data_IF_203689447099
#
_entry.id   IF_203689447099
#
_cell.length_a   1.000
_cell.length_b   1.000
_cell.length_c   1.000
_cell.angle_alpha   90.00
_cell.angle_beta   90.00
_cell.angle_gamma   90.00
#
_symmetry.space_group_name_H-M   'P 1'
#
loop_
_entity.id
_entity.type
_entity.pdbx_description
1 polymer ?
#
# COMPACT_ATOMS: atom_id res chain seq x y z
N UNK A 1 17.93 20.22 0.05
CA UNK A 1 17.40 20.01 -1.28
C UNK A 1 15.99 19.96 -0.67
N UNK A 2 14.93 20.81 -1.23
CA UNK A 2 13.72 20.82 -1.58
C UNK A 2 12.98 19.30 -2.07
N UNK A 3 12.13 18.79 -2.31
CA UNK A 3 11.21 17.75 -3.28
C UNK A 3 11.29 18.31 -4.67
N UNK A 4 11.56 19.82 -4.95
CA UNK A 4 11.16 20.70 -6.34
C UNK A 4 12.56 20.48 -7.02
N UNK A 5 14.02 20.74 -6.13
CA UNK A 5 14.98 20.79 -6.79
C UNK A 5 15.45 19.42 -7.21
N UNK A 6 15.04 18.76 -7.06
CA UNK A 6 15.38 17.09 -7.02
C UNK A 6 14.21 17.04 -8.15
N UNK A 7 12.91 17.48 -8.06
CA UNK A 7 12.35 17.46 -9.26
C UNK A 7 12.97 18.06 -10.63
N UNK A 8 13.71 19.09 -10.40
CA UNK A 8 14.21 19.83 -11.38
C UNK A 8 15.63 19.71 -11.79
N UNK A 9 16.12 18.32 -11.02
CA UNK A 9 17.63 18.17 -10.95
C UNK A 9 17.48 17.44 -12.61
N UNK A 10 18.89 17.83 -12.40
CA UNK A 10 19.44 17.30 -14.14
C UNK A 10 19.10 16.11 -14.83
N UNK A 11 19.46 14.86 -13.82
CA UNK A 11 18.88 13.60 -13.68
C UNK A 11 17.12 13.46 -14.33
N UNK A 12 16.13 14.04 -13.48
CA UNK A 12 14.80 13.54 -13.68
C UNK A 12 14.47 14.83 -14.85
N UNK A 13 15.22 15.93 -15.15
CA UNK A 13 15.25 16.38 -16.60
C UNK A 13 15.39 15.78 -17.85
N UNK A 14 16.29 15.25 -17.60
CA UNK A 14 17.20 14.29 -19.06
C UNK A 14 15.89 13.02 -19.33
N UNK A 15 15.56 12.44 -17.69
CA UNK A 15 14.45 11.58 -17.85
C UNK A 15 13.05 11.75 -18.53
N UNK A 16 12.57 12.88 -18.00
CA UNK A 16 11.57 13.21 -18.78
C UNK A 16 11.49 14.01 -20.10
N UNK A 17 12.93 14.66 -20.91
CA UNK A 17 12.95 14.52 -21.74
C UNK A 17 13.08 13.07 -22.38
N UNK A 18 13.47 12.56 -22.03
CA UNK A 18 13.67 10.76 -23.02
C UNK A 18 12.57 10.17 -22.69
N UNK A 19 11.72 10.48 -21.90
CA UNK A 19 10.21 9.83 -22.10
C UNK A 19 9.35 10.61 -22.94
N UNK A 20 9.58 12.04 -23.18
CA UNK A 20 8.74 12.41 -24.09
C UNK A 20 8.94 12.75 -25.36
N UNK A 21 10.39 12.24 -25.48
CA UNK A 21 10.86 11.67 -27.15
C UNK A 21 10.65 10.35 -27.33
N UNK A 22 9.98 9.59 -26.45
CA UNK A 22 9.40 8.20 -27.01
C UNK A 22 10.41 7.39 -26.31
N UNK A 23 11.83 7.62 -25.82
CA UNK A 23 13.03 6.80 -25.73
C UNK A 23 12.48 5.81 -24.72
N UNK A 24 12.51 4.37 -24.72
CA UNK A 24 12.44 3.26 -23.37
C UNK A 24 13.51 3.36 -22.79
N UNK A 25 13.32 3.90 -21.31
CA UNK A 25 14.05 3.53 -20.27
C UNK A 25 14.23 2.69 -19.34
N UNK A 26 15.16 1.80 -19.10
CA UNK A 26 16.04 0.83 -18.51
C UNK A 26 15.27 0.62 -17.77
N UNK A 27 15.17 1.71 -16.52
CA UNK A 27 14.35 1.43 -15.34
C UNK A 27 12.85 1.51 -15.44
N UNK A 28 12.05 1.64 -16.35
CA UNK A 28 10.86 1.34 -16.75
C UNK A 28 10.33 -0.19 -17.64
N UNK A 29 11.69 -0.42 -17.35
CA UNK A 29 11.34 -2.15 -18.06
C UNK A 29 10.23 -3.13 -17.93
N UNK A 30 9.95 -2.64 -16.21
CA UNK A 30 8.71 -3.79 -16.12
C UNK A 30 7.59 -3.33 -16.14
N UNK A 31 7.53 -1.68 -16.52
CA UNK A 31 6.10 -1.30 -16.69
C UNK A 31 6.01 -2.03 -18.48
N UNK A 32 6.88 -1.96 -19.68
CA UNK A 32 6.69 -2.02 -21.12
C UNK A 32 6.55 -3.60 -21.06
N UNK A 33 6.98 -4.16 -20.26
CA UNK A 33 7.00 -5.81 -19.89
C UNK A 33 5.38 -6.08 -19.53
N UNK A 34 4.54 -5.51 -18.87
CA UNK A 34 3.42 -5.39 -18.57
C UNK A 34 2.53 -5.20 -19.52
N UNK A 35 3.30 -4.10 -20.07
CA UNK A 35 2.09 -3.80 -21.41
C UNK A 35 2.59 -4.32 -22.79
N UNK A 36 2.97 -4.93 -22.79
CA UNK A 36 3.35 -6.17 -23.74
C UNK A 36 2.72 -7.21 -23.58
N UNK A 37 2.47 -7.61 -22.46
CA UNK A 37 2.07 -8.99 -22.60
C UNK A 37 0.33 -8.62 -22.01
N UNK A 38 -0.18 -7.92 -21.32
CA UNK A 38 -1.31 -7.58 -20.78
C UNK A 38 -1.94 -6.11 -21.08
N UNK A 39 -1.15 -5.85 -21.80
CA UNK A 39 -1.81 -4.62 -22.78
C UNK A 39 -1.79 -3.35 -21.41
N UNK A 40 -1.93 -2.99 -20.41
CA UNK A 40 -1.75 -2.76 -19.23
C UNK A 40 -0.68 -2.31 -18.11
N UNK A 41 -0.22 -1.62 -17.39
CA UNK A 41 0.88 -1.32 -16.75
C UNK A 41 0.25 -0.55 -15.62
N UNK A 42 1.05 -0.25 -14.19
CA UNK A 42 1.06 1.15 -13.86
C UNK A 42 0.73 2.52 -14.28
N UNK A 43 1.98 2.64 -15.12
CA UNK A 43 2.40 3.48 -15.86
C UNK A 43 0.91 3.90 -16.63
N UNK A 44 0.05 3.00 -17.13
CA UNK A 44 -0.83 3.15 -18.25
C UNK A 44 -1.78 3.28 -17.66
N UNK A 45 -2.51 2.69 -16.43
CA UNK A 45 -3.65 2.89 -15.60
C UNK A 45 -3.35 4.21 -14.87
N UNK A 46 -2.08 5.17 -14.38
CA UNK A 46 -2.43 5.97 -13.83
C UNK A 46 -2.84 7.11 -15.09
N UNK A 47 -1.67 7.50 -15.88
CA UNK A 47 -1.96 8.17 -16.58
C UNK A 47 -3.63 8.34 -17.36
N UNK A 48 -3.96 7.19 -18.11
CA UNK A 48 -5.28 6.97 -18.08
C UNK A 48 -6.29 8.07 -17.21
N UNK A 49 -6.24 7.44 -16.20
CA UNK A 49 -7.32 7.66 -15.04
C UNK A 49 -7.52 9.38 -14.18
N UNK A 50 -5.53 9.25 -14.02
CA UNK A 50 -5.52 10.08 -13.74
C UNK A 50 -4.92 12.11 -14.46
N UNK A 51 -4.58 11.63 -15.23
CA UNK A 51 -3.69 12.37 -16.49
C UNK A 51 -3.76 12.61 -18.19
N UNK A 52 -5.16 12.10 -18.65
CA UNK A 52 -5.61 12.05 -19.74
C UNK A 52 -5.60 13.71 -20.78
N UNK A 53 -6.16 14.37 -20.25
CA UNK A 53 -5.99 15.95 -20.29
C UNK A 53 -4.71 16.53 -19.70
N UNK A 54 -3.76 16.39 -19.58
CA UNK A 54 -2.84 16.95 -18.72
C UNK A 54 -1.38 16.96 -19.92
N UNK A 55 -1.27 17.51 -20.53
CA UNK A 55 -0.16 18.19 -21.73
C UNK A 55 0.11 18.67 -20.97
N UNK A 56 0.38 19.49 -19.66
CA UNK A 56 1.39 20.60 -18.77
C UNK A 56 2.72 19.89 -18.26
N UNK A 57 3.83 19.78 -19.08
CA UNK A 57 4.82 19.13 -18.69
C UNK A 57 5.75 19.72 -17.94
N UNK A 58 6.15 21.36 -18.27
CA UNK A 58 7.06 22.03 -17.80
C UNK A 58 6.99 22.68 -16.59
N UNK A 59 5.65 22.76 -15.82
CA UNK A 59 5.64 23.01 -15.00
C UNK A 59 6.00 22.16 -13.17
N UNK A 60 6.81 22.16 -12.78
CA UNK A 60 6.97 21.33 -11.58
C UNK A 60 5.92 21.27 -10.47
N UNK A 61 5.05 20.27 -10.96
CA UNK A 61 4.08 19.70 -10.06
C UNK A 61 3.75 17.98 -10.10
N UNK A 62 3.83 17.91 -8.93
CA UNK A 62 3.43 16.52 -8.39
C UNK A 62 2.33 16.12 -8.01
N UNK A 63 1.96 15.09 -9.19
CA UNK A 63 0.50 15.01 -9.55
C UNK A 63 -0.36 13.62 -8.56
N UNK A 64 0.67 12.49 -8.66
CA UNK A 64 0.72 11.65 -7.57
C UNK A 64 1.54 11.64 -6.49
N UNK A 65 1.67 11.33 -5.42
CA UNK A 65 2.08 11.15 -3.93
C UNK A 65 1.74 9.60 -3.80
N UNK A 66 3.09 8.70 -3.22
CA UNK A 66 3.38 7.19 -2.86
C UNK A 66 3.85 7.38 -1.49
N UNK A 67 3.31 7.85 -0.21
CA UNK A 67 3.41 8.12 0.70
C UNK A 67 3.62 6.92 2.04
N UNK A 68 5.05 6.16 2.20
CA UNK A 68 5.07 5.05 3.19
C UNK A 68 4.91 6.28 4.95
N UNK A 69 4.68 6.35 5.07
CA UNK A 69 4.38 7.18 6.53
C UNK A 69 4.68 5.99 7.58
N UNK A 70 6.41 5.84 7.42
CA UNK A 70 7.21 5.12 8.85
C UNK A 70 6.66 3.34 8.74
N UNK A 71 7.30 2.91 9.41
CA UNK A 71 7.02 1.61 9.42
C UNK A 71 6.02 1.32 11.37
N UNK A 72 5.60 2.41 12.15
CA UNK A 72 4.51 2.11 13.25
C UNK A 72 3.27 1.43 12.11
N UNK A 73 3.41 -0.22 13.24
CA UNK A 73 2.10 -0.68 12.98
C UNK A 73 2.00 -1.66 14.30
N UNK A 74 0.69 -2.21 14.74
CA UNK A 74 0.18 -3.21 15.66
C UNK A 74 0.38 -4.32 15.41
N UNK A 75 0.71 -5.16 14.11
CA UNK A 75 0.65 -6.50 13.61
C UNK A 75 1.95 -6.58 13.44
N UNK A 76 2.17 -7.92 13.47
CA UNK A 76 3.28 -9.54 13.04
C UNK A 76 2.81 -10.39 11.74
N UNK A 77 2.46 -9.06 11.23
CA UNK A 77 2.08 -10.23 9.97
C UNK A 77 3.15 -11.19 9.37
N UNK A 78 2.80 -12.01 9.09
CA UNK A 78 3.47 -13.48 8.54
C UNK A 78 4.45 -13.27 7.42
N UNK A 79 4.35 -12.41 6.18
CA UNK A 79 4.77 -11.86 5.25
C UNK A 79 5.27 -10.33 5.40
N UNK A 80 5.18 -9.88 6.54
CA UNK A 80 5.29 -8.59 6.42
C UNK A 80 6.82 -8.70 7.12
N UNK A 81 7.59 -7.01 6.54
CA UNK A 81 8.81 -6.95 7.01
C UNK A 81 8.91 -5.77 8.08
N UNK A 82 10.29 -5.58 8.89
CA UNK A 82 10.52 -4.64 9.30
C UNK A 82 10.34 -3.30 9.12
N UNK A 83 10.33 -3.18 7.96
CA UNK A 83 10.29 -1.52 7.24
C UNK A 83 8.56 -1.05 7.32
N UNK A 84 7.91 -2.05 7.12
CA UNK A 84 6.33 -2.25 7.20
C UNK A 84 5.59 -2.38 8.28
N UNK A 85 6.75 -2.87 9.76
CA UNK A 85 6.39 -3.33 11.04
C UNK A 85 7.29 -3.04 11.83
N UNK A 86 6.54 -2.04 13.05
CA UNK A 86 7.40 -1.96 14.26
C UNK A 86 7.61 -2.51 15.31
N UNK A 87 6.47 -3.21 15.40
CA UNK A 87 6.62 -4.87 16.14
C UNK A 87 7.66 -5.54 15.17
N UNK A 88 7.37 -6.14 14.08
CA UNK A 88 8.54 -7.28 13.28
C UNK A 88 9.65 -6.22 13.33
N UNK A 89 10.37 -5.07 13.64
CA UNK A 89 11.25 -4.49 14.08
C UNK A 89 11.77 -4.62 15.28
N UNK A 90 11.40 -4.23 15.99
CA UNK A 90 11.23 -5.00 17.64
C UNK A 90 11.36 -6.46 17.93
N UNK A 91 10.70 -7.37 17.26
CA UNK A 91 10.72 -9.22 17.40
C UNK A 91 11.83 -9.57 16.60
N UNK A 92 12.23 -8.64 15.77
CA UNK A 92 13.67 -9.44 14.41
C UNK A 92 14.67 -8.99 15.53
N UNK A 93 15.30 -7.54 15.67
CA UNK A 93 16.31 -6.78 16.95
C UNK A 93 16.30 -8.28 18.40
N UNK A 94 14.67 -8.11 18.62
CA UNK A 94 15.12 -9.55 20.03
C UNK A 94 15.69 -10.67 19.82
N UNK A 95 15.61 -11.13 18.54
CA UNK A 95 16.17 -12.53 17.82
C UNK A 95 17.49 -12.34 17.37
N UNK A 96 18.27 -11.30 17.66
CA UNK A 96 19.46 -10.64 17.04
C UNK A 96 19.29 -10.99 15.32
N UNK A 97 18.68 -10.73 14.77
CA UNK A 97 19.06 -10.68 13.26
C UNK A 97 19.31 -9.38 12.56
N UNK A 98 19.19 -8.69 13.50
CA UNK A 98 19.84 -7.12 13.04
C UNK A 98 21.19 -7.11 13.39
N UNK A 99 22.17 -8.01 13.87
CA UNK A 99 23.39 -8.07 14.18
C UNK A 99 24.29 -8.39 13.13
N UNK A 100 25.61 -7.67 12.97
CA UNK A 100 26.10 -7.78 11.65
C UNK A 100 27.04 -9.01 11.30
N UNK A 101 27.19 -10.19 12.44
CA UNK A 101 27.88 -11.34 12.66
C UNK A 101 27.56 -12.19 11.07
N UNK A 102 28.11 -11.35 10.39
CA UNK A 102 28.81 -12.21 8.50
C UNK A 102 28.94 -13.49 8.74
N UNK A 103 28.05 -14.52 8.86
CA UNK A 103 28.94 -15.64 8.67
C UNK A 103 29.69 -15.91 7.13
N UNK A 104 30.74 -15.42 6.43
CA UNK A 104 31.14 -15.56 5.71
C UNK A 104 31.14 -17.19 5.06
N UNK A 105 30.79 -17.85 5.04
CA UNK A 105 30.34 -18.79 4.42
C UNK A 105 28.76 -19.41 4.31
N UNK A 106 28.07 -18.20 4.64
CA UNK A 106 26.46 -17.85 4.27
C UNK A 106 26.51 -16.85 3.05
N UNK A 107 26.45 -17.41 2.02
CA UNK A 107 25.73 -16.23 0.85
C UNK A 107 24.40 -16.25 0.44
N UNK A 108 23.75 -16.04 2.00
CA UNK A 108 22.24 -16.04 1.95
C UNK A 108 21.62 -14.51 2.11
N UNK A 109 20.93 -14.03 1.73
CA UNK A 109 19.94 -13.45 1.82
C UNK A 109 19.91 -12.29 3.45
N UNK A 110 20.57 -12.57 4.24
CA UNK A 110 21.09 -12.15 5.28
C UNK A 110 21.02 -10.36 5.05
N UNK A 111 21.98 -10.31 3.54
CA UNK A 111 22.57 -8.72 2.87
C UNK A 111 21.20 -7.60 2.94
N UNK A 112 20.07 -8.66 2.60
CA UNK A 112 19.11 -7.92 2.10
C UNK A 112 18.37 -7.19 3.62
N UNK A 113 18.35 -8.02 4.57
CA UNK A 113 17.71 -7.62 5.83
C UNK A 113 18.45 -6.29 6.47
N UNK A 114 20.28 -6.56 6.29
CA UNK A 114 20.34 -5.23 6.93
C UNK A 114 20.41 -4.07 6.92
N UNK A 115 19.66 -3.30 5.46
CA UNK A 115 18.88 -2.85 5.23
C UNK A 115 17.95 -2.19 6.18
N UNK A 116 17.14 -2.79 6.48
CA UNK A 116 15.94 -2.32 7.22
C UNK A 116 16.19 -2.24 8.52
N UNK A 117 17.55 -2.46 9.13
CA UNK A 117 17.96 -1.79 10.55
C UNK A 117 18.39 -0.24 10.35
N UNK A 118 19.25 0.32 8.61
CA UNK A 118 19.24 0.76 9.36
C UNK A 118 18.98 2.47 8.62
N UNK A 119 17.64 2.34 8.23
CA UNK A 119 16.67 3.22 8.03
C UNK A 119 15.99 4.12 9.06
N UNK A 120 16.12 5.47 8.76
CA UNK A 120 15.18 5.96 10.37
C UNK A 120 13.44 6.03 9.67
N UNK A 121 12.61 5.07 10.26
CA UNK A 121 11.61 4.97 10.34
C UNK A 121 10.71 5.96 10.75
N UNK A 122 11.05 6.66 11.73
CA UNK A 122 10.63 7.56 12.45
C UNK A 122 11.04 9.14 11.71
N UNK A 123 11.48 9.11 10.45
CA UNK A 123 11.35 10.45 9.48
C UNK A 123 10.05 10.74 9.19
N UNK A 124 8.70 10.83 9.69
CA UNK A 124 7.59 11.30 9.50
C UNK A 124 7.84 12.29 11.09
N UNK A 125 8.36 11.68 12.18
CA UNK A 125 8.38 13.20 12.93
C UNK A 125 9.15 14.01 13.10
N UNK A 126 10.33 14.00 12.17
CA UNK A 126 10.92 15.15 11.60
C UNK A 126 10.32 16.55 11.16
N UNK A 127 9.84 17.34 11.51
CA UNK A 127 9.16 18.67 10.91
C UNK A 127 9.70 18.85 9.31
N UNK A 128 10.62 19.06 9.46
CA UNK A 128 11.85 19.53 7.96
C UNK A 128 11.54 18.05 7.24
N UNK A 129 11.23 17.34 7.16
CA UNK A 129 10.58 16.40 6.09
C UNK A 129 9.20 16.56 5.55
N UNK A 130 8.06 16.23 7.06
CA UNK A 130 6.69 16.81 6.70
C UNK A 130 6.23 18.08 6.18
N UNK A 131 7.22 18.93 6.29
CA UNK A 131 6.73 20.57 5.75
C UNK A 131 7.19 19.91 4.39
N UNK A 132 8.07 19.50 3.56
CA UNK A 132 8.23 18.65 2.29
C UNK A 132 7.23 18.27 1.67
N UNK A 133 6.70 17.59 2.61
CA UNK A 133 5.46 16.63 1.83
C UNK A 133 4.08 17.25 1.58
N UNK A 134 3.73 18.53 2.74
CA UNK A 134 2.72 19.73 2.55
C UNK A 134 2.85 20.45 1.92
N UNK A 135 4.57 20.60 1.39
CA UNK A 135 4.49 21.37 0.16
C UNK A 135 4.31 20.96 -1.30
N UNK A 136 4.72 19.88 -1.29
CA UNK A 136 4.55 18.88 -2.33
C UNK A 136 3.10 18.08 -3.00
N UNK A 137 2.37 18.46 -1.74
CA UNK A 137 0.51 17.80 -1.93
C UNK A 137 -0.07 19.11 -2.43
N UNK A 138 0.41 20.34 -2.39
CA UNK A 138 -0.47 21.38 -2.78
C UNK A 138 -0.93 21.15 -4.28
N UNK A 139 -0.43 20.56 -4.99
CA UNK A 139 -1.17 20.37 -6.60
C UNK A 139 -1.18 18.92 -7.11
N UNK A 140 -1.11 17.74 -5.92
CA UNK A 140 -1.56 16.55 -5.97
C UNK A 140 -2.79 16.45 -6.34
N UNK A 141 -3.17 15.63 -6.88
CA UNK A 141 -4.59 15.13 -7.03
C UNK A 141 -4.68 13.47 -6.71
N UNK A 142 -3.86 12.27 -6.34
CA UNK A 142 -4.12 11.25 -6.39
C UNK A 142 -2.96 11.35 -4.96
N UNK A 143 -3.32 11.24 -3.54
CA UNK A 143 -2.56 11.05 -2.41
C UNK A 143 -2.91 9.69 -2.23
N UNK A 144 -1.56 8.63 -2.41
CA UNK A 144 -1.67 7.29 -1.49
C UNK A 144 -0.63 7.02 -0.34
N UNK A 145 -1.75 6.89 0.66
CA UNK A 145 -1.22 6.60 1.44
C UNK A 145 -0.85 4.97 2.56
N UNK A 146 0.74 4.51 2.56
CA UNK A 146 0.56 3.46 3.47
C UNK A 146 1.64 3.43 4.52
N UNK A 147 2.43 2.35 4.79
CA UNK A 147 3.34 2.68 5.62
C UNK A 147 3.21 0.95 6.44
N UNK A 148 3.39 1.49 7.63
CA UNK A 148 3.03 0.62 8.99
C UNK A 148 1.15 0.43 8.66
N UNK A 149 0.89 1.27 9.93
CA UNK A 149 -0.31 1.50 10.09
C UNK A 149 -1.00 2.98 10.22
N UNK A 150 -1.43 3.77 8.81
CA UNK A 150 -1.96 4.85 8.51
C UNK A 150 -3.09 5.53 9.70
N UNK A 151 -3.32 4.56 10.16
CA UNK A 151 -4.61 4.89 11.49
C UNK A 151 -3.53 4.99 13.12
N UNK A 152 -2.80 4.65 12.79
CA UNK A 152 -2.17 4.63 13.94
C UNK A 152 -1.04 5.76 13.65
N UNK A 153 -0.96 6.57 12.86
CA UNK A 153 0.31 7.81 12.87
C UNK A 153 -0.36 8.74 12.64
N UNK A 154 -0.12 10.15 13.92
CA UNK A 154 -0.36 11.08 13.80
C UNK A 154 0.05 11.86 12.91
N UNK A 155 1.02 12.32 12.21
CA UNK A 155 1.12 12.96 11.38
C UNK A 155 0.38 12.80 9.93
N UNK A 156 -0.05 11.45 9.67
CA UNK A 156 -1.16 11.55 8.64
C UNK A 156 -2.18 12.10 8.76
N UNK A 157 -2.42 12.21 10.41
CA UNK A 157 -3.72 12.90 10.22
C UNK A 157 -3.58 14.68 10.33
N UNK A 158 -2.14 14.98 10.93
CA UNK A 158 -1.38 16.32 10.41
C UNK A 158 -1.67 16.40 9.16
N UNK A 159 -1.13 15.70 8.17
CA UNK A 159 -1.35 16.17 6.67
C UNK A 159 -3.00 16.12 6.00
N UNK A 160 -3.48 15.15 6.12
CA UNK A 160 -5.22 15.56 5.67
C UNK A 160 -5.41 16.68 6.36
N UNK A 161 -5.40 17.10 7.83
CA UNK A 161 -5.77 18.42 8.20
C UNK A 161 -4.90 19.81 7.59
N UNK A 162 -3.94 19.57 6.93
CA UNK A 162 -3.00 20.62 6.20
C UNK A 162 -3.80 20.61 4.85
N UNK A 163 -4.05 19.53 4.44
CA UNK A 163 -4.95 19.67 2.85
C UNK A 163 -6.33 20.34 3.03
N UNK A 164 -6.91 19.95 4.12
CA UNK A 164 -8.09 21.18 4.32
C UNK A 164 -7.89 22.42 4.57
N UNK A 165 -7.28 22.50 5.51
CA UNK A 165 -6.78 24.23 5.74
C UNK A 165 -6.28 24.68 4.28
N UNK A 166 -5.46 24.47 3.87
CA UNK A 166 -5.11 24.68 2.13
C UNK A 166 -5.71 24.70 1.08
N UNK A 167 -7.37 24.10 1.84
CA UNK A 167 -8.30 24.03 -0.15
C UNK A 167 -7.91 23.15 -0.20
N UNK A 168 -6.79 22.48 -0.47
CA UNK A 168 -6.18 21.48 -1.34
C UNK A 168 -7.45 20.12 -1.30
N UNK A 169 -7.99 19.56 -0.25
CA UNK A 169 -8.36 18.41 -0.58
C UNK A 169 -9.69 18.11 -0.81
N UNK A 170 -10.59 19.02 -1.73
CA UNK A 170 -11.53 18.78 -2.32
C UNK A 170 -10.71 18.35 -3.70
N UNK A 171 -9.72 18.78 -4.34
CA UNK A 171 -9.58 17.83 -5.35
C UNK A 171 -8.66 16.78 -5.39
N UNK A 172 -8.10 16.45 -4.07
CA UNK A 172 -6.98 15.01 -4.31
C UNK A 172 -7.99 14.04 -3.69
N UNK A 173 -7.89 12.73 -4.70
CA UNK A 173 -8.50 11.89 -4.10
C UNK A 173 -7.69 11.03 -3.45
N UNK A 174 -8.13 10.64 -2.20
CA UNK A 174 -7.29 10.40 -1.08
C UNK A 174 -7.76 8.52 -1.05
N UNK A 175 -6.17 7.86 -1.27
CA UNK A 175 -6.11 6.50 -1.48
C UNK A 175 -5.08 6.07 -0.14
N UNK A 176 -5.92 5.00 0.74
CA UNK A 176 -5.68 5.13 1.81
C UNK A 176 -5.68 2.89 1.92
N UNK A 177 -4.62 2.70 2.57
CA UNK A 177 -4.63 1.19 2.99
C UNK A 177 -4.19 1.22 4.31
N UNK A 178 -5.25 -0.21 5.11
CA UNK A 178 -5.23 0.15 6.29
C UNK A 178 -5.53 -1.07 6.74
N UNK A 179 -4.48 -1.95 7.83
CA UNK A 179 -4.97 -3.16 8.20
C UNK A 179 -6.29 -3.37 9.00
N UNK A 180 -7.26 -2.19 9.02
CA UNK A 180 -8.87 -2.18 9.94
C UNK A 180 -8.57 -2.40 11.07
N UNK A 181 -8.01 -2.60 12.03
CA UNK A 181 -7.94 -3.09 13.39
C UNK A 181 -8.21 -1.63 14.25
N UNK A 182 -7.76 -0.62 13.81
CA UNK A 182 -8.15 0.22 14.71
C UNK A 182 -9.26 1.38 13.52
N UNK A 183 -10.26 2.38 13.85
CA UNK A 183 -10.50 3.69 13.22
C UNK A 183 -9.94 4.57 13.97
N UNK A 184 -9.58 5.73 13.88
CA UNK A 184 -8.90 6.69 14.23
C UNK A 184 -10.09 7.54 14.32
N UNK A 185 -10.09 8.12 15.80
CA UNK A 185 -11.41 8.68 15.67
C UNK A 185 -11.87 10.40 14.83
N UNK A 186 -10.64 10.93 14.47
CA UNK A 186 -11.15 12.03 13.32
C UNK A 186 -11.04 11.69 11.77
N UNK A 187 -10.62 9.94 12.04
CA UNK A 187 -10.78 9.68 10.52
C UNK A 187 -11.77 9.97 9.22
N UNK A 188 -13.40 9.73 9.62
CA UNK A 188 -14.29 10.03 8.81
C UNK A 188 -14.80 11.56 8.82
N UNK A 189 -14.30 12.51 9.52
CA UNK A 189 -14.45 14.06 9.34
C UNK A 189 -13.52 14.43 8.97
N UNK A 190 -12.18 13.83 8.90
CA UNK A 190 -11.12 14.11 7.43
C UNK A 190 -11.40 14.14 6.38
N UNK A 191 -11.21 12.25 6.06
CA UNK A 191 -11.25 12.28 4.66
C UNK A 191 -12.68 12.29 3.55
N UNK A 192 -13.70 12.89 4.89
CA UNK A 192 -15.14 12.99 3.95
C UNK A 192 -15.10 14.74 2.95
N UNK A 193 -13.83 15.55 3.63
CA UNK A 193 -13.39 16.62 2.65
C UNK A 193 -12.55 16.91 1.53
N UNK A 194 -12.29 15.15 1.39
CA UNK A 194 -11.47 15.23 0.14
C UNK A 194 -12.53 14.73 -1.00
N UNK A 195 -11.81 15.27 -2.15
CA UNK A 195 -12.62 14.85 -3.59
C UNK A 195 -13.37 13.25 -3.87
N UNK A 196 -12.38 12.30 -3.41
CA UNK A 196 -12.81 10.80 -2.93
C UNK A 196 -12.31 9.98 -2.23
N UNK A 197 -12.93 9.07 -1.65
CA UNK A 197 -12.44 8.27 -0.96
C UNK A 197 -11.72 6.78 -1.61
N UNK A 198 -10.72 6.61 -1.68
CA UNK A 198 -10.15 4.71 -1.91
C UNK A 198 -10.07 4.24 -1.06
N UNK A 199 -10.27 3.33 -0.39
CA UNK A 199 -10.18 2.89 0.95
C UNK A 199 -9.47 1.12 1.05
N UNK A 200 -8.61 0.55 0.67
CA UNK A 200 -7.98 -0.64 0.61
C UNK A 200 -8.18 -1.03 2.24
N UNK A 201 -8.53 -2.48 2.75
CA UNK A 201 -8.31 -3.20 3.71
C UNK A 201 -8.04 -4.28 3.37
N UNK A 202 -6.36 -4.79 3.39
CA UNK A 202 -5.82 -5.66 3.96
C UNK A 202 -6.50 -6.96 4.68
N UNK A 203 -6.89 -7.84 3.91
CA UNK A 203 -7.22 -9.35 4.77
C UNK A 203 -6.85 -10.09 4.00
N UNK A 204 -5.89 -11.21 4.71
CA UNK A 204 -5.81 -11.99 4.32
C UNK A 204 -6.13 -13.89 4.95
N UNK A 205 -7.51 -13.39 4.98
CA UNK A 205 -8.04 -14.89 5.51
C UNK A 205 -9.48 -14.04 5.82
N UNK A 206 -10.13 -15.35 6.82
CA UNK A 206 -11.32 -15.24 7.12
C UNK A 206 -10.92 -15.92 8.96
N UNK A 207 -11.72 -15.62 9.87
CA UNK A 207 -11.49 -16.07 11.08
C UNK A 207 -9.77 -16.68 11.53
N UNK A 208 -9.55 -17.40 11.93
CA UNK A 208 -8.52 -18.44 12.54
C UNK A 208 -7.45 -18.24 11.27
N UNK A 209 -7.72 -18.30 9.96
CA UNK A 209 -6.55 -18.19 9.40
C UNK A 209 -6.34 -16.87 8.85
N UNK A 210 -7.12 -16.01 8.95
CA UNK A 210 -6.84 -14.48 9.37
C UNK A 210 -6.08 -14.02 10.35
N UNK A 211 -6.55 -14.36 12.04
CA UNK A 211 -6.02 -14.17 12.71
C UNK A 211 -4.61 -14.87 12.99
N UNK A 212 -3.83 -15.99 12.39
CA UNK A 212 -2.71 -16.53 12.18
C UNK A 212 -1.91 -15.89 11.30
N UNK A 213 -2.55 -15.02 10.16
CA UNK A 213 -1.50 -14.61 9.03
C UNK A 213 -0.98 -13.12 9.36
N UNK A 214 -2.07 -12.26 9.83
CA UNK A 214 -2.11 -11.07 11.01
C UNK A 214 -2.11 -10.59 12.39
N UNK A 215 -1.27 -11.89 12.96
CA UNK A 215 -1.36 -12.19 14.11
C UNK A 215 -0.34 -10.31 15.06
N UNK A 216 -0.81 -9.97 16.00
CA UNK A 216 -2.29 -10.24 16.74
C UNK A 216 -3.80 -9.93 16.48
N UNK A 217 -4.19 -9.74 15.43
CA UNK A 217 -5.19 -9.13 15.31
C UNK A 217 -6.45 -9.68 15.57
N UNK A 218 -7.58 -9.63 16.11
CA UNK A 218 -9.15 -10.09 16.19
C UNK A 218 -9.70 -10.01 15.40
N UNK A 219 -10.20 -11.69 14.43
CA UNK A 219 -10.85 -11.28 13.27
C UNK A 219 -12.19 -10.23 13.53
N UNK A 220 -13.22 -10.62 14.61
CA UNK A 220 -14.44 -10.61 15.09
C UNK A 220 -14.30 -8.79 15.43
N UNK A 221 -13.24 -8.23 15.45
CA UNK A 221 -13.06 -6.74 15.51
C UNK A 221 -12.86 -5.94 14.45
N UNK A 222 -11.69 -6.83 14.08
CA UNK A 222 -11.69 -6.23 12.15
C UNK A 222 -12.68 -6.13 11.67
N UNK A 223 -13.68 -7.18 11.96
CA UNK A 223 -14.95 -7.16 10.68
C UNK A 223 -15.69 -6.36 10.80
N UNK A 224 -16.11 -5.91 12.27
CA UNK A 224 -16.42 -4.94 12.85
C UNK A 224 -16.45 -3.52 12.50
N UNK A 225 -14.84 -3.71 12.05
CA UNK A 225 -14.39 -1.79 11.64
C UNK A 225 -14.85 -2.03 10.36
N UNK A 226 -14.72 -3.08 9.74
CA UNK A 226 -14.92 -3.09 7.88
C UNK A 226 -16.51 -2.64 7.74
N UNK A 227 -17.29 -3.22 8.74
CA UNK A 227 -19.14 -2.93 8.80
C UNK A 227 -18.47 -1.09 8.39
N UNK A 228 -18.22 -0.82 9.48
CA UNK A 228 -18.47 0.80 9.63
C UNK A 228 -17.85 1.50 8.74
N UNK A 229 -16.83 1.27 8.20
CA UNK A 229 -15.82 1.43 6.70
C UNK A 229 -17.06 1.50 5.65
N UNK A 230 -17.85 0.55 5.79
CA UNK A 230 -18.23 0.33 4.51
C UNK A 230 -19.86 1.09 4.41
N UNK A 231 -20.20 1.47 5.56
CA UNK A 231 -21.49 2.71 6.13
C UNK A 231 -20.66 3.77 5.67
N UNK A 232 -19.60 4.31 6.27
CA UNK A 232 -18.83 5.50 5.54
C UNK A 232 -18.63 5.98 4.40
N UNK A 233 -18.59 4.88 3.93
CA UNK A 233 -17.80 5.35 2.25
C UNK A 233 -19.56 4.75 1.44
N UNK A 234 -20.43 4.26 1.80
CA UNK A 234 -21.45 4.23 1.17
C UNK A 234 -21.70 5.85 1.01
N UNK A 235 -22.01 6.28 2.41
CA UNK A 235 -22.53 7.71 2.70
C UNK A 235 -21.95 8.92 1.93
N UNK A 236 -20.78 8.75 1.64
CA UNK A 236 -19.66 9.99 1.00
C UNK A 236 -20.48 9.56 -0.83
N UNK A 237 -20.80 8.91 -1.15
CA UNK A 237 -21.17 8.39 -2.62
C UNK A 237 -20.38 8.57 -3.31
N UNK A 238 -20.70 9.27 -4.88
CA UNK A 238 -19.71 9.18 -5.78
C UNK A 238 -19.13 8.23 -6.62
N UNK A 239 -17.58 8.69 -6.52
CA UNK A 239 -16.45 7.18 -7.01
C UNK A 239 -16.07 7.42 -5.70
N UNK A 240 -15.86 6.76 -4.08
CA UNK A 240 -15.45 6.67 -3.14
C UNK A 240 -15.37 5.23 -2.89
N UNK A 241 -14.48 4.82 -2.95
CA UNK A 241 -14.42 2.81 -2.85
C UNK A 241 -13.79 2.37 -1.42
N UNK A 242 -14.71 1.60 -1.31
CA UNK A 242 -14.35 -0.41 -0.29
C UNK A 242 -13.93 -1.00 -1.46
N UNK A 243 -12.48 -1.64 -1.32
CA UNK A 243 -11.59 -2.55 -1.61
C UNK A 243 -11.12 -3.57 -0.48
N UNK A 244 -10.51 -4.78 -1.20
CA UNK A 244 -9.96 -5.29 -0.33
C UNK A 244 -8.54 -6.10 -0.77
N UNK A 245 -7.54 -6.52 -0.26
CA UNK A 245 -6.37 -6.68 -1.01
C UNK A 245 -6.21 -8.53 0.00
N UNK A 246 -6.27 -9.17 -0.96
CA UNK A 246 -5.72 -10.38 0.00
C UNK A 246 -4.11 -10.98 -0.60
N UNK A 247 -3.57 -11.12 -0.15
CA UNK A 247 -1.78 -11.89 -0.87
C UNK A 247 -1.77 -13.38 -0.58
N UNK A 248 -2.22 -13.87 -1.43
CA UNK A 248 -2.07 -15.18 -1.43
C UNK A 248 -1.05 -15.70 -1.37
N UNK A 249 -0.78 -16.95 -0.59
CA UNK A 249 0.31 -17.41 0.11
C UNK A 249 0.12 -19.18 1.02
N UNK A 250 1.30 -19.39 1.20
CA UNK A 250 1.36 -21.07 1.80
C UNK A 250 -0.07 -21.20 2.74
N UNK A 251 0.12 -20.23 3.27
CA UNK A 251 -0.87 -20.61 5.01
C UNK A 251 -2.65 -20.29 4.35
N UNK A 252 -2.97 -19.45 3.34
CA UNK A 252 -4.22 -18.87 3.30
C UNK A 252 -4.85 -19.53 1.52
N UNK A 253 -4.31 -20.14 1.45
CA UNK A 253 -4.91 -20.95 -0.40
C UNK A 253 -6.52 -21.58 0.00
N UNK A 254 -6.03 -21.80 0.72
CA UNK A 254 -7.42 -22.91 1.35
C UNK A 254 -8.45 -22.23 1.22
N UNK A 255 -8.33 -20.70 2.03
CA UNK A 255 -9.28 -19.96 2.59
C UNK A 255 -9.79 -18.68 1.59
N UNK A 256 -9.33 -18.81 0.37
CA UNK A 256 -9.34 -17.68 -0.73
C UNK A 256 -10.73 -17.40 -1.48
N UNK A 257 -11.68 -18.77 -1.29
CA UNK A 257 -13.19 -18.71 -1.65
C UNK A 257 -13.90 -18.18 -0.53
N UNK A 258 -13.70 -18.35 0.73
CA UNK A 258 -14.30 -18.08 1.83
C UNK A 258 -14.29 -16.46 2.15
N UNK A 259 -12.92 -16.13 1.65
CA UNK A 259 -12.64 -14.17 1.82
C UNK A 259 -12.99 -13.73 0.22
N UNK A 260 -13.09 -14.32 -0.36
CA UNK A 260 -14.53 -13.74 -1.52
C UNK A 260 -15.67 -13.54 -1.39
N UNK A 261 -16.32 -14.91 -0.84
CA UNK A 261 -17.67 -14.83 -0.55
C UNK A 261 -17.61 -14.25 0.61
N UNK A 262 -17.41 -13.78 2.04
CA UNK A 262 -17.13 -13.14 2.50
C UNK A 262 -16.63 -11.21 2.67
N UNK A 263 -15.90 -10.75 1.99
CA UNK A 263 -15.68 -9.64 1.45
C UNK A 263 -16.16 -9.21 0.33
N UNK A 264 -16.48 -9.62 -0.39
CA UNK A 264 -17.15 -8.91 -1.85
C UNK A 264 -18.45 -8.69 -1.98
N UNK A 265 -19.39 -9.22 -0.94
CA UNK A 265 -20.23 -8.16 -0.65
C UNK A 265 -20.12 -7.06 0.14
N UNK A 266 -19.23 -6.98 0.85
CA UNK A 266 -18.92 -5.19 1.61
C UNK A 266 -18.02 -4.32 0.59
N UNK A 267 -17.74 -5.03 -0.57
CA UNK A 267 -16.82 -3.71 -1.36
C UNK A 267 -17.84 -2.59 -1.64
N UNK A 268 -17.13 -1.33 -1.93
CA UNK A 268 -18.54 -0.49 -2.43
C UNK A 268 -17.55 0.00 -3.86
N UNK A 269 -18.95 0.30 -4.68
CA UNK A 269 -18.29 0.78 -5.73
C UNK A 269 -16.75 -0.06 -6.88
N UNK A 270 -16.69 -1.23 -6.61
CA UNK A 270 -15.77 -1.44 -7.50
C UNK A 270 -16.49 -3.46 -7.67
N UNK A 271 -17.22 -3.53 -8.65
CA UNK A 271 -18.02 -4.56 -8.87
C UNK A 271 -16.94 -5.48 -9.23
N UNK A 272 -16.25 -4.96 -10.06
CA UNK A 272 -14.91 -6.42 -11.11
C UNK A 272 -13.90 -6.58 -10.47
N UNK A 273 -13.28 -5.36 -9.26
CA UNK A 273 -12.26 -5.86 -8.33
C UNK A 273 -12.65 -5.52 -6.92
N UNK A 274 -13.92 -6.44 -6.45
CA UNK A 274 -13.98 -5.80 -4.94
C UNK A 274 -13.19 -6.45 -3.89
N UNK A 275 -12.61 -7.95 -4.22
CA UNK A 275 -11.23 -8.48 -3.47
C UNK A 275 -10.22 -8.68 -4.78
N UNK A 276 -9.00 -8.09 -4.33
CA UNK A 276 -7.78 -8.02 -5.15
C UNK A 276 -6.74 -9.19 -4.71
N UNK A 277 -6.62 -10.51 -5.53
CA UNK A 277 -5.99 -11.03 -5.14
C UNK A 277 -4.27 -10.83 -5.79
N UNK A 278 -3.45 -11.06 -4.79
CA UNK A 278 -2.21 -10.63 -5.08
C UNK A 278 -1.34 -12.05 -4.77
N UNK A 279 -0.77 -12.21 -5.62
CA UNK A 279 0.39 -13.59 -5.20
C UNK A 279 1.66 -12.80 -4.37
N UNK A 280 1.59 -13.51 -2.93
CA UNK A 280 3.12 -12.92 -2.45
C UNK A 280 4.23 -13.26 -3.48
N UNK A 281 5.32 -12.19 -3.59
CA UNK A 281 6.35 -12.03 -4.36
C UNK A 281 7.54 -12.20 -3.38
N UNK A 282 7.59 -11.93 -2.07
CA UNK A 282 8.82 -12.15 -1.32
C UNK A 282 7.84 -12.38 0.38
N UNK A 283 8.75 -13.09 1.30
CA UNK A 283 9.13 -14.07 1.01
C UNK A 283 9.00 -14.90 0.36
N UNK A 284 9.98 -15.69 -0.80
CA UNK A 284 9.58 -16.52 -1.80
C UNK A 284 9.30 -18.09 -1.22
N UNK A 285 9.78 -18.40 0.06
CA UNK A 285 9.22 -19.39 0.71
C UNK A 285 8.06 -19.62 1.21
N UNK A 286 7.32 -18.15 1.39
CA UNK A 286 5.85 -18.75 1.31
C UNK A 286 5.07 -18.19 0.58
N UNK A 287 5.51 -18.30 -0.56
CA UNK A 287 4.79 -18.31 -1.88
C UNK A 287 3.73 -20.02 -2.47
N UNK A 288 2.36 -19.33 -2.70
CA UNK A 288 1.37 -20.69 -2.57
C UNK A 288 2.25 -21.73 -3.42
N UNK A 289 3.53 -21.39 -4.47
CA UNK A 289 3.62 -22.56 -5.31
C UNK A 289 4.19 -23.11 -4.60
N UNK A 290 4.72 -22.76 -2.89
CA UNK A 290 5.71 -23.52 -2.31
C UNK A 290 5.04 -24.80 -1.92
N UNK A 291 3.82 -24.60 -1.49
CA UNK A 291 2.80 -26.08 -1.63
C UNK A 291 2.96 -27.56 -2.08
N UNK A 292 2.80 -28.49 -1.41
CA UNK A 292 2.68 -29.69 -2.21
C UNK A 292 1.50 -29.89 -2.89
N UNK A 293 1.56 -30.37 -4.40
CA UNK A 293 0.65 -30.77 -5.32
C UNK A 293 -0.93 -30.67 -4.77
N UNK A 294 -0.80 -31.61 -4.09
CA UNK A 294 -2.06 -31.95 -3.38
C UNK A 294 -3.21 -31.03 -2.67
N UNK A 295 -2.19 -30.06 -2.11
CA UNK A 295 -3.06 -28.30 -1.48
C UNK A 295 -3.59 -27.53 -2.16
N UNK A 296 -2.79 -27.55 -3.43
CA UNK A 296 -3.28 -26.74 -4.84
C UNK A 296 -4.33 -27.23 -5.63
N UNK A 297 -4.07 -28.41 -5.62
CA UNK A 297 -5.19 -29.62 -6.28
C UNK A 297 -6.99 -29.56 -5.63
N UNK A 298 -6.34 -29.24 -3.93
CA UNK A 298 -7.71 -29.80 -3.48
C UNK A 298 -8.10 -28.00 -3.46
N UNK A 299 -7.33 -26.84 -3.38
CA UNK A 299 -8.14 -25.76 -3.26
C UNK A 299 -8.72 -25.21 -4.80
N UNK A 300 -7.71 -25.57 -5.92
CA UNK A 300 -8.60 -25.70 -7.06
C UNK A 300 -10.14 -26.65 -7.14
N UNK A 301 -10.51 -27.34 -6.81
CA UNK A 301 -11.60 -28.32 -6.81
C UNK A 301 -12.30 -26.95 -5.88
N UNK A 302 -11.83 -26.32 -5.04
CA UNK A 302 -13.00 -25.36 -3.84
C UNK A 302 -13.08 -24.37 -4.80
N UNK A 303 -12.50 -23.97 -5.72
CA UNK A 303 -12.98 -22.72 -6.84
C UNK A 303 -13.69 -23.04 -7.91
N UNK A 304 -13.48 -24.37 -8.22
CA UNK A 304 -14.70 -25.09 -9.46
C UNK A 304 -15.70 -25.27 -8.72
N UNK A 305 -16.00 -25.09 -7.58
CA UNK A 305 -17.74 -25.34 -6.94
C UNK A 305 -18.28 -23.83 -6.83
#
# INVERSE_FOLDING_TARGET
>A
NSIKDWFEGEYLSDVRSKMHNGVMLPECQVCYKKESLHGVSTRTYVNERYFKSNTDTDEYSIKKIDLKIGNKCNLKCKMCFPYASSELWKEWKDLGWNTKEKDPNKETSWKYYDGYFKEDYSWPKNKSNMDKIKDAVVKCKLLHVTGGEPMLNPEFFDLLKHCIETNTAKDITLDVTTNATKIHPRFFDLAKQFKELLLTVSMDGVGRTYEYVRYPANYNAVYKNILRYNEFVKSLGGNSKLVFNFVLQIWNLHNAVEVCKTLAPLAVNDAEAPVRIEELEDPRFMHWKMLPVQHVKNAIKQIAK
#
